data_IF_863427479247
#
_entry.id   IF_863427479247
#
_cell.length_a   1.000
_cell.length_b   1.000
_cell.length_c   1.000
_cell.angle_alpha   90.00
_cell.angle_beta   90.00
_cell.angle_gamma   90.00
#
_symmetry.space_group_name_H-M   'P 1'
#
loop_
_entity.id
_entity.type
_entity.pdbx_description
1 polymer ?
#
# COMPACT_ATOMS: atom_id res chain seq x y z
N UNK A 1 -20.41 -11.40 -23.01
CA UNK A 1 -19.31 -10.80 -21.75
C UNK A 1 -18.13 -11.52 -21.36
N UNK A 2 -17.26 -10.96 -20.90
CA UNK A 2 -15.90 -11.82 -20.33
C UNK A 2 -16.14 -12.76 -18.97
N UNK A 3 -16.04 -13.60 -18.57
CA UNK A 3 -15.88 -14.00 -17.24
C UNK A 3 -15.07 -13.34 -16.23
N UNK A 4 -16.08 -12.70 -14.98
CA UNK A 4 -14.84 -11.51 -14.31
C UNK A 4 -13.48 -11.99 -13.65
N UNK A 5 -12.77 -12.24 -13.26
CA UNK A 5 -11.72 -12.13 -13.00
C UNK A 5 -11.68 -12.66 -10.96
N UNK A 6 -11.88 -14.38 -10.61
CA UNK A 6 -12.09 -13.92 -9.35
C UNK A 6 -10.62 -14.36 -8.65
N UNK A 7 -9.82 -14.87 -9.30
CA UNK A 7 -8.79 -15.24 -8.54
C UNK A 7 -7.74 -14.53 -7.81
N UNK A 8 -7.68 -13.25 -8.94
CA UNK A 8 -6.89 -12.35 -8.93
C UNK A 8 -6.87 -11.22 -7.05
N UNK A 9 -8.12 -11.09 -6.79
CA UNK A 9 -7.89 -10.36 -5.78
C UNK A 9 -8.35 -11.21 -4.47
N UNK A 10 -8.26 -12.63 -5.05
CA UNK A 10 -8.17 -13.74 -4.08
C UNK A 10 -6.44 -13.86 -3.57
N UNK A 11 -5.51 -13.63 -4.72
CA UNK A 11 -4.15 -13.12 -4.52
C UNK A 11 -3.80 -12.30 -4.01
N UNK A 12 -4.20 -10.98 -4.56
CA UNK A 12 -3.86 -9.78 -3.51
C UNK A 12 -4.49 -9.95 -2.07
N UNK A 13 -5.56 -10.51 -1.65
CA UNK A 13 -5.62 -10.95 -0.36
C UNK A 13 -4.67 -11.31 0.38
N UNK A 14 -4.40 -12.44 -0.16
CA UNK A 14 -3.61 -13.38 0.61
C UNK A 14 -2.16 -12.70 0.66
N UNK A 15 -1.49 -11.81 -0.32
CA UNK A 15 -0.18 -10.98 -0.27
C UNK A 15 -0.43 -9.72 0.52
N UNK A 16 -1.86 -9.59 0.42
CA UNK A 16 -2.01 -8.42 1.51
C UNK A 16 -2.07 -8.92 3.14
N UNK A 17 -2.86 -9.61 3.41
CA UNK A 17 -2.26 -9.80 4.71
C UNK A 17 -1.33 -11.03 5.42
N UNK A 18 -0.54 -11.53 4.34
CA UNK A 18 0.51 -12.40 4.76
C UNK A 18 1.78 -11.92 4.41
N UNK A 19 2.37 -11.66 3.34
CA UNK A 19 3.17 -11.23 2.70
C UNK A 19 3.62 -9.40 2.77
N UNK A 20 2.82 -8.46 2.94
CA UNK A 20 2.48 -7.06 2.70
C UNK A 20 3.09 -6.80 4.68
N UNK A 21 2.54 -7.00 5.40
CA UNK A 21 2.79 -7.24 6.50
C UNK A 21 4.18 -8.01 7.09
N UNK A 22 4.18 -8.75 6.85
CA UNK A 22 5.92 -9.70 7.01
C UNK A 22 7.05 -9.21 6.70
N UNK A 23 6.83 -8.84 5.95
CA UNK A 23 8.01 -8.34 4.78
C UNK A 23 8.39 -6.63 5.26
N UNK A 24 7.20 -5.66 5.90
CA UNK A 24 6.91 -4.37 6.37
C UNK A 24 7.65 -4.22 7.71
N UNK A 25 6.99 -5.28 8.57
CA UNK A 25 8.03 -4.93 9.45
C UNK A 25 9.28 -6.00 10.08
N UNK A 26 9.47 -6.70 8.88
CA UNK A 26 10.67 -6.98 8.81
C UNK A 26 11.42 -6.76 8.50
N UNK A 27 11.44 -5.39 7.72
CA UNK A 27 12.41 -4.25 7.00
C UNK A 27 11.93 -3.37 7.73
N UNK A 28 11.56 -3.31 8.72
CA UNK A 28 11.48 -1.73 9.71
C UNK A 28 12.12 -2.24 11.20
N UNK A 29 12.19 -3.34 11.62
CA UNK A 29 13.31 -4.26 12.50
C UNK A 29 14.74 -4.30 12.27
N UNK A 30 14.62 -5.02 10.66
CA UNK A 30 16.02 -4.77 10.36
C UNK A 30 16.68 -3.43 9.98
N UNK A 31 16.09 -2.30 9.64
CA UNK A 31 16.15 -1.06 9.61
C UNK A 31 16.71 -0.53 11.22
N UNK A 32 15.66 -0.78 12.01
CA UNK A 32 15.95 0.03 13.58
C UNK A 32 17.31 -1.03 14.00
N UNK A 33 17.65 -2.11 13.84
CA UNK A 33 18.79 -2.80 14.20
C UNK A 33 20.08 -2.30 13.45
N UNK A 34 19.99 -2.08 12.02
CA UNK A 34 20.91 -1.04 11.31
C UNK A 34 21.16 0.58 12.10
N UNK A 35 20.59 0.71 12.09
CA UNK A 35 20.29 2.43 12.90
C UNK A 35 20.66 2.06 14.28
N UNK A 36 20.86 0.82 14.67
CA UNK A 36 21.57 0.90 16.40
C UNK A 36 23.15 0.34 16.04
N UNK A 37 23.16 0.41 14.52
CA UNK A 37 25.03 0.06 14.72
C UNK A 37 25.18 -1.58 14.82
N UNK A 38 24.06 -2.28 15.13
CA UNK A 38 24.12 -3.83 15.79
C UNK A 38 24.83 -4.41 14.94
N UNK A 39 24.18 -4.40 13.21
CA UNK A 39 24.71 -5.49 12.57
C UNK A 39 25.11 -5.12 10.88
N UNK A 40 26.51 -4.91 10.76
CA UNK A 40 26.73 -4.48 9.23
C UNK A 40 26.24 -6.21 8.56
N UNK A 41 25.94 -7.68 8.95
CA UNK A 41 26.11 -8.35 8.82
C UNK A 41 24.61 -8.73 7.40
N UNK A 42 24.08 -7.65 8.05
CA UNK A 42 22.30 -7.50 8.05
C UNK A 42 22.07 -6.68 6.90
N UNK A 43 23.33 -6.24 5.77
CA UNK A 43 22.55 -5.03 4.91
C UNK A 43 22.33 -5.67 3.74
N UNK A 44 22.52 -7.14 3.16
CA UNK A 44 22.69 -7.41 2.18
C UNK A 44 20.33 -7.83 2.98
N UNK A 45 20.09 -8.43 3.61
CA UNK A 45 18.49 -8.62 3.64
C UNK A 45 18.28 -7.56 3.85
N UNK A 46 18.50 -6.24 4.21
CA UNK A 46 18.10 -5.20 3.79
C UNK A 46 17.42 -4.63 2.29
N UNK A 47 18.56 -4.68 1.69
CA UNK A 47 18.49 -3.95 0.45
C UNK A 47 17.49 -5.20 -0.41
N UNK A 48 17.60 -6.22 -0.18
CA UNK A 48 17.15 -7.68 -0.86
C UNK A 48 15.37 -6.93 -0.11
N UNK A 49 14.68 -6.39 1.14
CA UNK A 49 13.84 -6.75 1.30
C UNK A 49 12.86 -4.88 0.79
N UNK A 50 13.93 -4.02 1.24
CA UNK A 50 13.66 -2.47 0.32
C UNK A 50 13.29 -2.90 -1.13
N UNK A 51 13.59 -3.31 -2.04
CA UNK A 51 13.53 -3.90 -3.65
C UNK A 51 12.39 -4.75 -3.58
N UNK A 52 12.54 -5.47 -2.38
CA UNK A 52 11.33 -6.43 -2.74
C UNK A 52 9.64 -6.11 -2.01
N UNK A 53 9.89 -5.22 -1.28
CA UNK A 53 8.87 -3.79 -0.69
C UNK A 53 8.06 -3.44 -2.39
N UNK A 54 9.55 -2.60 -2.42
CA UNK A 54 8.82 -1.55 -4.00
C UNK A 54 8.61 -2.73 -4.80
N UNK A 55 8.68 -3.78 -5.04
CA UNK A 55 8.07 -4.51 -6.47
C UNK A 55 6.22 -5.00 -5.92
N UNK A 56 6.39 -5.69 -4.12
CA UNK A 56 4.99 -5.39 -3.57
C UNK A 56 4.36 -4.68 -3.60
N UNK A 57 4.50 -3.10 -3.90
CA UNK A 57 4.12 -1.68 -3.93
C UNK A 57 3.24 -1.78 -5.40
N UNK A 58 4.28 -2.03 -6.42
CA UNK A 58 3.51 -1.95 -7.71
C UNK A 58 2.69 -3.31 -8.08
N UNK A 59 3.04 -4.19 -7.73
CA UNK A 59 1.55 -5.29 -7.57
C UNK A 59 0.24 -4.68 -7.42
N UNK A 60 0.53 -4.31 -6.05
CA UNK A 60 -0.85 -4.04 -5.02
C UNK A 60 -1.33 -2.45 -6.24
N UNK A 61 -0.36 -1.01 -6.76
CA UNK A 61 -1.14 -0.40 -7.44
C UNK A 61 -1.67 -1.19 -8.68
N UNK A 62 -0.85 -2.22 -9.50
CA UNK A 62 -1.39 -2.43 -10.84
C UNK A 62 -2.60 -3.02 -10.35
N UNK A 63 -2.76 -3.80 -9.11
CA UNK A 63 -3.69 -4.87 -8.91
C UNK A 63 -5.18 -4.08 -8.99
N UNK A 64 -5.34 -3.14 -7.93
CA UNK A 64 -6.23 -2.06 -7.85
C UNK A 64 -6.07 -1.04 -9.13
N UNK A 65 -5.40 -0.79 -9.86
CA UNK A 65 -5.87 -0.11 -11.40
C UNK A 65 -6.78 -1.28 -12.03
N UNK A 66 -6.16 -3.09 -12.40
CA UNK A 66 -6.61 -4.03 -12.83
C UNK A 66 -8.33 -4.15 -12.20
N UNK A 67 -8.39 -4.39 -10.80
CA UNK A 67 -9.25 -4.86 -10.38
C UNK A 67 -10.49 -3.45 -10.72
N UNK A 68 -10.37 -2.17 -10.46
CA UNK A 68 -10.86 -1.10 -10.20
C UNK A 68 -11.52 -1.15 -11.79
N UNK A 69 -10.51 -1.36 -12.73
CA UNK A 69 -10.96 -1.22 -14.27
C UNK A 69 -12.28 -2.07 -14.23
N UNK A 70 -12.06 -3.59 -14.32
CA UNK A 70 -12.89 -5.03 -13.97
C UNK A 70 -13.78 -4.46 -13.54
N UNK A 71 -13.93 -3.89 -12.19
CA UNK A 71 -15.26 -3.79 -11.58
C UNK A 71 -15.83 -2.38 -12.34
N UNK A 72 -15.77 -1.56 -12.97
CA UNK A 72 -16.56 -0.76 -13.50
C UNK A 72 -17.03 -0.83 -14.55
N UNK A 73 -17.09 -2.07 -15.42
CA UNK A 73 -17.17 -2.85 -16.39
C UNK A 73 -18.78 -3.08 -16.11
N UNK A 74 -18.36 -3.55 -14.86
CA UNK A 74 -20.05 -4.23 -14.29
C UNK A 74 -20.92 -3.47 -14.02
N UNK A 75 -20.65 -2.46 -13.74
CA UNK A 75 -21.55 -1.12 -13.35
C UNK A 75 -22.09 -0.90 -14.32
N UNK A 76 -24.15 -0.26 -13.84
CA UNK A 76 -24.98 0.17 -14.82
C UNK A 76 -24.21 1.31 -15.30
N UNK A 77 -24.63 1.95 -16.90
CA UNK A 77 -24.32 3.33 -17.26
C UNK A 77 -25.32 4.78 -16.49
N UNK A 78 -24.20 5.19 -15.63
CA UNK A 78 -24.88 6.51 -14.77
C UNK A 78 -23.54 7.52 -14.74
N UNK A 79 -24.39 8.56 -14.65
CA UNK A 79 -22.99 9.56 -14.45
C UNK A 79 -21.83 9.79 -13.38
N UNK A 80 -22.29 8.86 -12.57
CA UNK A 80 -20.78 8.74 -11.42
C UNK A 80 -20.01 7.42 -12.03
N UNK A 81 -20.61 6.69 -13.04
CA UNK A 81 -19.93 5.87 -13.18
C UNK A 81 -18.70 6.48 -14.37
N UNK A 82 -18.97 7.29 -15.42
CA UNK A 82 -18.24 8.09 -16.06
C UNK A 82 -16.90 8.78 -15.07
N UNK A 83 -17.37 9.64 -14.15
CA UNK A 83 -16.24 10.39 -13.05
C UNK A 83 -15.55 9.23 -12.62
N UNK A 84 -16.18 7.95 -12.59
CA UNK A 84 -14.96 6.97 -11.49
C UNK A 84 -14.19 6.30 -12.77
N UNK A 85 -14.61 6.57 -14.00
CA UNK A 85 -13.71 5.94 -15.45
C UNK A 85 -13.02 7.38 -15.44
N UNK A 86 -12.51 8.05 -15.33
CA UNK A 86 -11.88 9.11 -15.27
C UNK A 86 -10.63 9.25 -14.40
N UNK A 87 -11.24 9.14 -12.93
CA UNK A 87 -10.92 8.34 -11.75
C UNK A 87 -9.53 7.59 -12.25
N UNK A 88 -9.97 6.52 -12.50
CA UNK A 88 -9.85 5.52 -13.49
C UNK A 88 -8.39 5.28 -13.83
N UNK A 89 -8.74 6.33 -14.65
CA UNK A 89 -7.77 6.85 -15.85
C UNK A 89 -6.26 7.64 -15.17
N UNK A 90 -6.51 8.43 -14.33
CA UNK A 90 -5.33 8.94 -13.35
C UNK A 90 -4.84 7.69 -12.77
N UNK A 91 -5.61 7.11 -11.85
CA UNK A 91 -4.78 5.87 -11.51
C UNK A 91 -3.90 5.06 -12.45
N UNK A 92 -4.13 4.33 -13.26
CA UNK A 92 -3.68 3.75 -14.35
C UNK A 92 -2.68 4.36 -15.16
N UNK A 93 -2.64 6.22 -15.08
CA UNK A 93 -1.58 6.92 -15.89
C UNK A 93 -0.80 6.92 -14.86
N UNK A 94 -1.13 7.21 -13.10
CA UNK A 94 0.06 7.45 -12.00
C UNK A 94 0.54 5.89 -11.52
N UNK A 95 0.28 4.57 -12.10
CA UNK A 95 0.79 3.62 -11.97
C UNK A 95 1.69 3.21 -13.20
N UNK A 96 1.50 3.59 -13.97
CA UNK A 96 2.53 4.19 -15.33
C UNK A 96 3.51 4.77 -14.80
N UNK A 97 3.43 5.91 -13.98
CA UNK A 97 4.92 6.96 -13.59
C UNK A 97 5.83 6.31 -12.94
N UNK A 98 4.72 5.67 -11.47
CA UNK A 98 5.02 4.82 -10.47
C UNK A 98 5.90 3.53 -11.05
N UNK A 99 5.53 3.06 -11.59
CA UNK A 99 6.22 1.82 -12.14
C UNK A 99 7.87 2.14 -13.08
N UNK A 100 7.90 3.13 -13.38
CA UNK A 100 9.42 3.94 -13.96
C UNK A 100 10.24 4.79 -12.46
N UNK A 101 9.14 5.03 -11.41
CA UNK A 101 10.22 5.85 -10.86
C UNK A 101 9.81 5.14 -9.30
N UNK A 102 9.60 4.20 -9.59
CA UNK A 102 9.76 3.53 -8.39
C UNK A 102 11.37 2.32 -8.17
N UNK A 103 11.35 2.04 -9.66
CA UNK A 103 12.75 1.66 -9.47
C UNK A 103 14.05 2.53 -9.28
N UNK A 104 13.80 3.84 -10.24
CA UNK A 104 14.46 4.79 -10.17
C UNK A 104 14.76 5.45 -8.83
N UNK A 105 13.74 5.31 -8.02
CA UNK A 105 13.93 5.78 -6.72
C UNK A 105 14.91 5.03 -5.76
N UNK A 106 14.88 3.75 -6.14
CA UNK A 106 15.81 2.76 -5.57
C UNK A 106 16.93 2.67 -5.70
N UNK A 107 17.56 3.20 -6.64
CA UNK A 107 18.75 2.91 -7.07
C UNK A 107 19.23 4.56 -7.01
N UNK A 108 18.46 5.19 -6.97
CA UNK A 108 18.87 7.34 -6.71
C UNK A 108 18.02 7.62 -5.62
N UNK A 109 17.88 7.22 -4.16
CA UNK A 109 17.55 7.70 -3.26
C UNK A 109 17.60 9.14 -3.09
N UNK A 110 18.97 9.94 -3.54
CA UNK A 110 19.04 11.41 -3.28
C UNK A 110 19.04 12.18 -3.86
N UNK A 111 18.69 11.73 -5.42
CA UNK A 111 18.12 12.48 -6.68
C UNK A 111 16.61 13.19 -5.88
N UNK A 112 17.09 14.60 -6.24
CA UNK A 112 15.75 15.21 -5.31
C UNK A 112 15.00 15.07 -6.35
N UNK A 113 14.92 15.27 -7.53
CA UNK A 113 13.85 15.63 -8.35
C UNK A 113 13.52 14.02 -9.02
N UNK A 114 14.12 13.01 -8.42
CA UNK A 114 13.82 11.61 -8.15
C UNK A 114 12.38 11.14 -7.35
N UNK A 115 12.75 11.78 -6.49
CA UNK A 115 11.90 12.02 -4.99
C UNK A 115 11.16 12.70 -4.87
N UNK A 116 10.88 13.43 -5.62
CA UNK A 116 9.81 14.73 -5.74
C UNK A 116 8.84 14.16 -6.59
N UNK A 117 9.08 13.88 -7.61
CA UNK A 117 8.52 12.97 -8.78
C UNK A 117 8.20 11.50 -8.40
N UNK A 118 8.50 11.19 -7.65
CA UNK A 118 8.28 9.52 -6.80
C UNK A 118 6.95 10.27 -5.85
N UNK A 119 7.22 11.15 -5.01
CA UNK A 119 5.92 11.69 -3.84
C UNK A 119 4.96 12.08 -4.28
N UNK A 120 5.10 12.89 -5.35
CA UNK A 120 3.97 13.51 -6.24
C UNK A 120 3.29 12.41 -7.03
N UNK A 121 3.85 11.65 -7.60
CA UNK A 121 3.37 10.87 -8.06
C UNK A 121 1.99 9.83 -6.87
N UNK A 122 2.89 9.18 -5.95
CA UNK A 122 2.18 8.72 -5.15
C UNK A 122 0.88 9.47 -4.36
N UNK A 123 1.66 11.00 -4.19
CA UNK A 123 0.09 11.84 -3.53
C UNK A 123 -0.73 11.86 -4.75
N UNK A 124 -1.20 12.14 -5.75
CA UNK A 124 -1.74 11.59 -6.99
C UNK A 124 -2.81 10.18 -6.44
N UNK A 125 -1.90 9.31 -6.49
CA UNK A 125 -2.58 7.79 -6.87
C UNK A 125 -3.19 7.70 -5.07
N UNK A 126 -2.55 8.30 -4.02
CA UNK A 126 -3.51 8.00 -2.87
C UNK A 126 -4.93 9.27 -2.70
N UNK A 127 -4.60 10.30 -3.49
CA UNK A 127 -5.63 11.21 -3.49
C UNK A 127 -7.14 10.55 -4.52
N UNK A 128 -6.83 9.95 -5.64
CA UNK A 128 -6.98 9.71 -6.41
C UNK A 128 -8.05 8.24 -6.24
N UNK A 129 -7.27 7.09 -5.04
CA UNK A 129 -7.96 6.30 -4.84
C UNK A 129 -8.87 7.06 -3.58
N UNK A 130 -8.45 7.70 -2.74
CA UNK A 130 -9.81 8.19 -2.04
C UNK A 130 -11.09 8.45 -2.80
N UNK A 131 -10.69 10.03 -3.60
CA UNK A 131 -11.83 10.02 -4.11
C UNK A 131 -12.69 8.71 -4.89
N UNK A 132 -12.15 8.21 -6.20
CA UNK A 132 -12.43 6.84 -5.99
C UNK A 132 -13.50 5.84 -5.64
N UNK A 133 -12.85 5.82 -4.20
CA UNK A 133 -14.12 5.51 -2.94
C UNK A 133 -14.82 6.41 -2.51
N UNK A 134 -14.70 7.61 -2.15
CA UNK A 134 -16.05 7.99 -1.92
C UNK A 134 -17.24 8.42 -3.26
N UNK A 135 -16.59 8.47 -4.30
CA UNK A 135 -17.24 8.35 -5.54
C UNK A 135 -18.07 7.05 -5.52
N UNK A 136 -17.63 5.38 -5.28
CA UNK A 136 -18.00 4.58 -5.02
C UNK A 136 -18.84 4.42 -3.88
N UNK A 137 -18.76 4.74 -2.69
CA UNK A 137 -19.94 5.19 -1.63
C UNK A 137 -21.27 5.67 -2.18
N UNK A 138 -20.72 6.62 -2.86
CA UNK A 138 -22.32 7.66 -3.02
C UNK A 138 -22.83 6.87 -3.69
N UNK A 139 -22.66 6.14 -5.02
CA UNK A 139 -22.67 5.03 -6.06
C UNK A 139 -23.60 3.85 -5.36
N UNK A 140 -23.16 3.36 -3.81
CA UNK A 140 -23.75 2.71 -3.46
C UNK A 140 -24.72 2.86 -2.49
N UNK A 141 -24.95 3.97 -1.81
CA UNK A 141 -25.64 4.56 -0.98
C UNK A 141 -26.73 4.44 -1.92
N UNK A 142 -26.65 5.11 -3.41
CA UNK A 142 -27.95 5.47 -4.61
C UNK A 142 -28.72 4.03 -4.56
N UNK A 143 -27.65 2.97 -4.87
CA UNK A 143 -28.12 1.81 -4.99
C UNK A 143 -28.59 1.15 -4.17
N UNK A 144 -28.92 1.55 -2.86
CA UNK A 144 -28.54 0.66 -1.71
C UNK A 144 -28.03 -0.37 -1.74
N UNK A 145 -27.43 -0.48 -2.16
CA UNK A 145 -25.71 -1.82 -1.92
C UNK A 145 -25.09 -1.50 -0.83
N UNK A 146 -25.07 -2.49 -0.12
CA UNK A 146 -24.53 -2.23 1.42
C UNK A 146 -22.83 -2.65 1.27
N UNK A 147 -22.99 -4.10 0.13
CA UNK A 147 -21.91 -4.86 0.16
C UNK A 147 -20.67 -3.46 -1.23
N UNK A 148 -21.41 -3.10 -1.81
CA UNK A 148 -20.31 -1.86 -2.65
C UNK A 148 -20.33 -0.79 -1.93
N UNK A 149 -20.80 -0.41 -0.54
CA UNK A 149 -20.14 0.36 0.18
C UNK A 149 -19.54 0.01 1.12
N UNK A 150 -19.49 -1.12 1.95
CA UNK A 150 -18.43 -1.81 2.30
C UNK A 150 -17.21 -1.82 1.66
N UNK A 151 -17.34 -2.57 0.50
CA UNK A 151 -15.78 -2.03 -0.52
C UNK A 151 -15.24 -0.51 -0.40
N UNK A 152 -16.26 0.00 -0.65
CA UNK A 152 -15.65 1.41 -0.88
C UNK A 152 -15.08 2.03 0.31
N UNK A 153 -15.70 1.39 1.66
CA UNK A 153 -15.36 2.43 2.66
C UNK A 153 -13.71 1.42 2.98
N UNK A 154 -13.60 0.03 2.92
CA UNK A 154 -12.68 -0.57 2.95
C UNK A 154 -11.16 -0.08 2.12
N UNK A 155 -11.50 0.10 0.63
CA UNK A 155 -10.63 0.60 -0.02
C UNK A 155 -10.13 2.47 0.23
N UNK A 156 -11.28 3.05 0.68
CA UNK A 156 -10.79 4.24 1.82
C UNK A 156 -9.52 4.20 2.98
N UNK A 157 -10.14 2.88 3.48
CA UNK A 157 -8.81 2.89 4.39
C UNK A 157 -7.63 2.15 3.98
N UNK A 158 -7.62 1.68 3.26
CA UNK A 158 -6.54 0.99 2.54
C UNK A 158 -5.73 2.09 2.03
N UNK A 159 -6.03 3.18 1.66
CA UNK A 159 -5.58 3.89 0.71
C UNK A 159 -5.00 5.08 2.17
N UNK A 160 -6.22 5.13 3.00
CA UNK A 160 -5.57 6.25 4.29
C UNK A 160 -4.28 5.51 4.96
N UNK A 161 -4.41 4.70 5.45
CA UNK A 161 -3.49 3.84 6.13
C UNK A 161 -2.16 2.95 5.32
N UNK A 162 -2.37 3.38 3.57
CA UNK A 162 -0.68 3.43 2.61
C UNK A 162 0.71 3.82 3.48
N UNK A 163 1.05 3.42 3.98
CA UNK A 163 2.37 3.19 4.75
C UNK A 163 3.53 3.48 3.92
N UNK A 164 3.51 3.13 2.35
CA UNK A 164 4.25 3.51 1.32
C UNK A 164 4.89 4.68 1.39
N UNK A 165 3.91 5.19 1.50
CA UNK A 165 4.52 7.26 1.65
C UNK A 165 5.58 7.22 2.78
N UNK A 166 5.76 6.88 3.51
CA UNK A 166 6.88 6.66 4.82
C UNK A 166 8.62 6.07 4.44
N UNK A 167 8.86 5.83 2.99
CA UNK A 167 9.74 5.52 2.47
C UNK A 167 10.37 7.11 2.09
N UNK A 168 9.62 8.27 2.32
CA UNK A 168 10.10 9.43 1.89
C UNK A 168 10.70 9.88 2.94
N UNK A 169 10.10 9.62 4.48
CA UNK A 169 10.35 10.30 5.77
C UNK A 169 11.53 9.65 6.43
N UNK A 170 11.72 8.43 5.57
CA UNK A 170 12.83 7.60 5.74
C UNK A 170 14.15 7.99 4.99
N UNK A 171 13.91 8.37 3.88
CA UNK A 171 15.07 9.07 3.02
C UNK A 171 15.42 10.84 3.84
N UNK A 172 14.53 11.27 4.37
CA UNK A 172 14.90 12.07 5.08
C UNK A 172 15.85 11.92 6.41
N UNK A 173 15.39 10.77 7.15
CA UNK A 173 15.54 10.34 8.11
C UNK A 173 17.15 9.57 7.82
N UNK A 174 17.77 9.04 7.07
CA UNK A 174 18.66 8.97 6.24
C UNK A 174 19.89 9.89 6.30
N UNK A 175 19.32 10.95 5.31
CA UNK A 175 20.31 12.21 4.99
C UNK A 175 20.96 13.26 6.73
N UNK A 176 19.52 13.33 7.82
CA UNK A 176 20.03 13.90 9.07
C UNK A 176 20.92 13.24 9.37
N UNK A 177 20.48 12.21 9.49
CA UNK A 177 21.52 10.64 10.72
C UNK A 177 23.05 10.66 9.40
N UNK A 178 23.49 10.94 7.68
CA UNK A 178 24.90 10.91 7.47
C UNK A 178 25.07 12.15 7.82
N UNK A 179 24.29 13.60 7.62
CA UNK A 179 25.05 14.59 8.58
C UNK A 179 25.20 14.95 9.82
N UNK A 180 25.12 14.17 10.60
CA UNK A 180 25.31 13.81 11.87
C UNK A 180 26.56 12.88 12.13
N UNK A 181 26.87 11.82 11.64
CA UNK A 181 27.95 10.97 11.12
C UNK A 181 28.97 11.19 10.55
N UNK A 182 28.95 12.44 9.81
CA UNK A 182 29.97 13.22 9.42
C UNK A 182 30.69 14.14 10.50
N UNK A 183 30.45 14.87 11.74
CA UNK A 183 30.84 15.31 12.62
C UNK A 183 31.38 14.70 14.02
N UNK A 184 31.32 13.46 14.14
CA UNK A 184 32.22 12.64 14.82
C UNK A 184 31.99 11.21 14.79
N UNK A 185 33.45 10.50 14.44
CA UNK A 185 33.77 9.51 14.06
C UNK A 185 33.21 8.26 15.84
N UNK A 186 33.05 8.31 16.27
CA UNK A 186 33.59 7.62 17.86
C UNK A 186 31.92 7.12 18.18
N UNK A 187 30.79 8.01 18.00
CA UNK A 187 29.63 8.04 18.80
C UNK A 187 28.16 7.67 17.99
N UNK A 188 28.27 7.06 17.19
CA UNK A 188 27.13 7.13 16.52
C UNK A 188 26.10 6.97 16.41
N UNK A 189 25.82 6.03 17.87
CA UNK A 189 24.49 5.62 18.81
C UNK A 189 23.72 6.51 19.36
N UNK A 190 24.91 7.30 20.09
CA UNK A 190 24.56 8.49 21.11
C UNK A 190 24.20 9.81 20.37
N UNK A 191 24.71 10.43 19.18
CA UNK A 191 24.36 11.54 18.69
C UNK A 191 23.45 11.81 18.23
N UNK A 192 22.26 10.59 17.95
CA UNK A 192 21.35 10.55 17.55
C UNK A 192 20.42 10.82 18.54
N UNK A 193 20.16 10.44 19.89
CA UNK A 193 19.87 10.69 21.31
C UNK A 193 19.73 12.63 21.37
N UNK A 194 20.77 12.62 20.95
CA UNK A 194 21.43 14.15 21.40
C UNK A 194 20.69 15.04 20.29
N UNK A 195 20.67 15.11 19.10
CA UNK A 195 19.65 15.77 17.90
C UNK A 195 18.06 15.97 18.02
N UNK A 196 17.62 14.67 18.49
CA UNK A 196 15.91 14.82 19.24
C UNK A 196 15.80 15.35 20.36
N UNK A 197 16.64 15.64 20.88
CA UNK A 197 16.43 16.27 22.25
C UNK A 197 16.63 18.04 22.23
N UNK A 198 17.54 18.21 21.13
CA UNK A 198 17.93 19.42 20.78
C UNK A 198 19.41 19.78 21.00
N UNK A 199 19.92 18.64 22.16
CA UNK A 199 21.14 18.66 22.86
C UNK A 199 22.16 18.72 21.77
N UNK A 200 23.14 19.72 21.87
CA UNK A 200 25.06 19.66 21.84
C UNK A 200 25.70 18.20 22.24
N UNK A 201 26.41 17.51 21.91
CA UNK A 201 27.20 16.39 22.21
C UNK A 201 27.98 16.68 23.32
N UNK A 202 28.18 17.94 23.67
CA UNK A 202 28.93 19.08 25.57
C UNK A 202 28.24 18.76 26.08
N UNK A 203 26.49 18.96 26.06
CA UNK A 203 25.52 19.19 26.95
C UNK A 203 25.22 18.09 27.56
N UNK A 204 25.63 16.93 26.62
CA UNK A 204 24.82 15.62 26.85
C UNK A 204 25.75 14.86 27.79
N UNK A 205 27.15 15.09 27.11
CA UNK A 205 28.19 14.56 27.86
C UNK A 205 28.57 15.21 29.56
N UNK A 206 27.66 16.34 29.64
CA UNK A 206 27.51 16.97 30.85
C UNK A 206 26.04 17.05 31.97
N UNK A 207 25.47 16.07 31.34
CA UNK A 207 24.37 15.47 32.10
C UNK A 207 24.95 14.19 32.98
N UNK A 208 24.04 14.54 34.39
CA UNK A 208 24.47 13.95 35.08
C UNK A 208 23.43 12.44 34.94
N UNK A 209 23.84 11.39 36.00
CA UNK A 209 23.25 9.89 35.51
C UNK A 209 21.70 9.63 35.37
N UNK A 210 21.47 10.62 36.60
CA UNK A 210 19.85 10.53 36.64
C UNK A 210 19.15 11.17 35.55
N UNK A 211 19.49 12.88 34.94
CA UNK A 211 18.96 12.93 33.90
C UNK A 211 19.72 12.17 32.61
N UNK A 212 20.30 11.37 32.45
CA UNK A 212 20.86 10.62 31.21
C UNK A 212 19.70 9.11 31.38
N UNK A 213 19.55 8.77 32.39
CA UNK A 213 18.39 7.85 32.61
C UNK A 213 16.77 8.10 32.48
N UNK A 214 17.02 9.10 32.86
CA UNK A 214 15.23 10.12 32.07
C UNK A 214 15.14 10.26 30.62
N UNK A 215 16.56 10.59 30.15
CA UNK A 215 16.24 11.41 28.66
C UNK A 215 16.58 9.77 27.74
N UNK A 216 17.57 8.69 28.12
CA UNK A 216 17.31 7.26 27.83
C UNK A 216 15.81 6.83 27.60
N UNK A 217 15.06 6.87 28.99
CA UNK A 217 13.78 5.87 29.11
C UNK A 217 12.63 6.81 28.27
N UNK A 218 13.15 8.18 28.50
CA UNK A 218 11.53 9.18 27.69
C UNK A 218 11.93 8.63 25.87
N UNK A 219 12.95 8.60 25.70
CA UNK A 219 13.52 7.97 24.01
C UNK A 219 13.11 6.89 23.73
N UNK A 220 13.51 5.72 24.54
CA UNK A 220 13.14 4.56 24.58
C UNK A 220 11.57 4.37 24.24
N UNK A 221 10.46 4.85 25.03
CA UNK A 221 9.29 5.05 25.50
C UNK A 221 9.09 5.50 23.66
N UNK A 222 9.27 7.05 23.61
CA UNK A 222 8.79 7.55 22.31
C UNK A 222 9.17 6.43 21.33
N UNK A 223 10.40 5.81 21.09
CA UNK A 223 11.04 4.85 20.13
C UNK A 223 9.96 3.58 19.95
N UNK A 224 9.57 3.33 21.02
CA UNK A 224 8.44 2.01 21.49
C UNK A 224 7.34 2.69 20.59
N UNK A 225 7.14 3.82 21.07
CA UNK A 225 5.45 4.58 20.96
C UNK A 225 5.28 4.43 19.43
N UNK A 226 6.64 5.25 18.80
CA UNK A 226 6.58 5.31 16.79
C UNK A 226 6.45 3.67 16.35
N UNK A 227 7.10 3.03 16.92
CA UNK A 227 7.07 1.41 16.43
C UNK A 227 5.65 0.69 16.49
N UNK A 228 5.08 0.84 17.63
CA UNK A 228 3.56 0.26 17.71
C UNK A 228 2.63 1.09 16.75
N UNK A 229 2.85 2.40 16.67
CA UNK A 229 1.94 2.95 15.90
C UNK A 229 2.04 2.86 14.44
N UNK A 230 3.61 2.37 14.55
CA UNK A 230 3.91 2.19 12.80
C UNK A 230 3.09 0.72 12.36
N UNK A 231 3.09 -0.33 13.16
CA UNK A 231 2.89 -1.37 13.37
C UNK A 231 1.66 -1.46 13.28
N UNK A 232 1.21 -0.98 14.05
CA UNK A 232 -0.27 -0.45 14.00
C UNK A 232 -1.25 -0.07 12.06
N UNK A 233 -0.43 0.94 12.10
CA UNK A 233 -0.74 1.57 10.53
C UNK A 233 -0.61 0.08 9.56
N UNK A 234 0.51 -0.89 9.68
CA UNK A 234 0.72 -1.75 9.01
C UNK A 234 -0.25 -2.75 8.94
N UNK A 235 -1.15 -3.38 10.11
CA UNK A 235 -2.46 -4.07 10.45
C UNK A 235 -2.94 -3.67 9.69
N UNK A 236 -4.09 -2.33 9.96
CA UNK A 236 -5.04 -1.10 9.63
C UNK A 236 -5.00 -1.13 8.04
N UNK A 237 -3.72 -1.03 7.65
CA UNK A 237 -3.81 -0.98 6.01
C UNK A 237 -3.95 -2.72 5.52
N UNK A 238 -3.32 -3.57 5.84
CA UNK A 238 -3.21 -5.02 5.41
C UNK A 238 -4.84 -5.51 5.46
N UNK A 239 -5.26 -5.01 7.05
CA UNK A 239 -6.97 -5.65 7.24
C UNK A 239 -7.48 -4.57 6.46
N UNK A 240 -7.84 -3.82 5.74
CA UNK A 240 -8.68 -3.45 5.16
C UNK A 240 -8.43 -3.43 3.73
N UNK A 241 -7.39 -3.51 3.50
CA UNK A 241 -7.05 -4.27 1.71
C UNK A 241 -7.27 -5.68 1.58
N UNK A 242 -7.18 -6.67 2.35
CA UNK A 242 -7.81 -7.68 3.08
C UNK A 242 -9.46 -7.70 2.33
N UNK A 243 -10.29 -6.97 3.35
CA UNK A 243 -11.74 -6.75 3.75
C UNK A 243 -11.64 -6.26 2.32
N UNK A 244 -11.31 -5.34 1.03
CA UNK A 244 -11.30 -4.95 0.34
C UNK A 244 -11.46 -5.86 -0.84
N UNK A 245 -10.19 -7.18 -1.08
CA UNK A 245 -10.13 -7.85 -1.89
C UNK A 245 -10.97 -9.08 -1.86
N UNK A 246 -11.13 -9.42 -0.44
CA UNK A 246 -12.40 -10.48 -0.50
C UNK A 246 -13.48 -10.32 -0.90
N UNK A 247 -13.87 -8.99 -0.51
CA UNK A 247 -15.57 -8.00 -1.39
C UNK A 247 -15.75 -8.09 -2.46
N UNK A 248 -14.34 -7.80 -3.33
CA UNK A 248 -14.36 -7.83 -4.71
C UNK A 248 -14.47 -9.16 -5.41
N UNK A 249 -14.00 -10.38 -4.78
CA UNK A 249 -14.04 -11.75 -4.96
C UNK A 249 -15.48 -12.21 -4.85
N UNK A 250 -16.48 -11.51 -3.54
CA UNK A 250 -17.41 -12.34 -3.55
C UNK A 250 -18.43 -11.65 -4.22
N UNK A 251 -17.75 -10.41 -5.20
CA UNK A 251 -19.01 -9.59 -5.96
C UNK A 251 -19.13 -9.95 -7.17
N UNK A 252 -17.37 -10.68 -7.89
CA UNK A 252 -17.47 -11.08 -8.85
C UNK A 252 -17.90 -12.55 -8.68
N UNK A 253 -18.36 -13.56 -8.09
CA UNK A 253 -18.47 -14.91 -7.98
C UNK A 253 -19.75 -14.57 -7.77
N UNK A 254 -20.65 -13.42 -7.26
CA UNK A 254 -22.13 -13.23 -7.58
C UNK A 254 -22.34 -13.00 -8.69
N UNK A 255 -21.91 -12.34 -9.26
CA UNK A 255 -21.87 -11.76 -10.74
C UNK A 255 -21.50 -12.75 -12.21
N UNK A 256 -20.77 -14.04 -11.57
CA UNK A 256 -20.73 -15.00 -12.32
C UNK A 256 -21.81 -15.90 -11.83
N UNK A 257 -22.08 -16.38 -10.64
CA UNK A 257 -23.35 -16.84 -11.13
C UNK A 257 -24.65 -16.70 -11.57
N UNK A 258 -24.89 -15.50 -11.52
CA UNK A 258 -25.94 -14.67 -12.55
C UNK A 258 -25.98 -15.17 -13.83
N UNK A 259 -24.96 -15.85 -14.20
CA UNK A 259 -24.74 -16.09 -15.89
C UNK A 259 -25.37 -17.40 -15.35
N UNK A 260 -26.61 -17.79 -16.25
CA UNK A 260 -26.93 -19.26 -16.05
C UNK A 260 -25.72 -19.85 -16.99
N UNK A 261 -25.79 -20.88 -16.68
CA UNK A 261 -24.81 -21.99 -18.04
C UNK A 261 -25.68 -22.06 -19.37
N UNK A 262 -25.64 -21.09 -20.36
CA UNK A 262 -26.12 -21.42 -21.47
C UNK A 262 -25.36 -22.24 -22.12
N UNK A 263 -25.06 -23.61 -21.73
CA UNK A 263 -25.19 -24.89 -22.61
C UNK A 263 -26.43 -25.13 -22.95
N UNK A 264 -26.69 -24.32 -24.28
CA UNK A 264 -27.68 -25.16 -24.98
C UNK A 264 -27.22 -26.72 -25.05
N UNK A 265 -28.59 -27.45 -23.95
CA UNK A 265 -28.52 -29.03 -24.62
C UNK A 265 -28.93 -29.25 -26.40
N UNK A 266 -28.57 -28.44 -27.17
CA UNK A 266 -28.62 -29.35 -28.81
C UNK A 266 -28.32 -30.66 -28.89
N UNK A 267 -29.89 -31.82 -28.27
CA UNK A 267 -29.68 -32.67 -28.68
C UNK A 267 -31.51 -33.16 -28.92
N UNK A 268 -31.93 -33.17 -29.98
CA UNK A 268 -32.59 -34.08 -30.54
C UNK A 268 -33.84 -33.08 -30.62
N UNK A 269 -34.01 -32.65 -31.99
CA UNK A 269 -35.22 -32.50 -33.26
C UNK A 269 -34.38 -32.37 -34.47
N UNK A 270 -34.56 -33.98 -34.63
CA UNK A 270 -34.89 -33.89 -36.27
C UNK A 270 -35.56 -35.58 -36.13
N UNK A 271 -36.48 -35.61 -36.54
CA UNK A 271 -37.01 -35.30 -38.40
C UNK A 271 -38.16 -35.38 -38.41
N UNK A 272 -39.11 -34.33 -38.95
CA UNK A 272 -39.31 -34.30 -40.68
C UNK A 272 -40.42 -35.20 -40.89
N UNK A 273 -41.66 -35.35 -40.48
CA UNK A 273 -42.07 -35.33 -42.24
C UNK A 273 -43.83 -34.28 -42.00
N UNK A 274 -43.95 -33.84 -43.15
CA UNK A 274 -45.19 -32.83 -43.81
C UNK A 274 -46.25 -33.78 -44.37
N UNK A 275 -46.87 -34.30 -44.26
CA UNK A 275 -48.29 -34.62 -45.20
C UNK A 275 -49.39 -33.69 -44.44
N UNK A 276 -50.60 -33.06 -44.94
CA UNK A 276 -51.00 -33.09 -46.34
C UNK A 276 -51.81 -33.97 -46.69
N UNK A 277 -53.30 -34.54 -45.75
CA UNK A 277 -53.97 -34.75 -45.93
C UNK A 277 -55.20 -34.67 -44.98
#
# INVERSE_FOLDING_TARGET
MRRQPVKIPIILAILSALVLPIATLGYAGLYAMEFAGLLSIFSTASILLDVFLAFLFLIFTWGNVYLLHAFLHTLPELPEKRKMFIVWKVLAFVAGALSLLTPLYSIFPDAFGILFGWSLAYSIEFLAGIIFSCLLMRFALRGRNSLMFAMALALALSYAFDFSGCRVLQTQMDQEIAAVQTLDEETSGECLLLSLWGLSPVEFETLDEASLADVQEISVGVLLGAAVLFAGFVILHSAAALVFYVLVSLYFVRKNAYRPNVKWRRHRHSKQEVQIC
#
